data_IF_176439619721
#
_entry.id   IF_176439619721
#
_cell.length_a   1.000
_cell.length_b   1.000
_cell.length_c   1.000
_cell.angle_alpha   90.00
_cell.angle_beta   90.00
_cell.angle_gamma   90.00
#
_symmetry.space_group_name_H-M   'P 1'
#
loop_
_entity.id
_entity.type
_entity.pdbx_description
1 polymer ?
#
# COMPACT_ATOMS: atom_id res chain seq x y z
N UNK A 1 -49.28 3.85 -7.06
CA UNK A 1 -48.20 2.73 -7.59
C UNK A 1 -46.91 2.65 -8.25
N UNK A 2 -47.29 4.01 -9.18
CA UNK A 2 -46.50 4.37 -10.46
C UNK A 2 -44.98 5.06 -9.39
N UNK A 3 -44.85 5.91 -8.96
CA UNK A 3 -44.05 6.67 -8.22
C UNK A 3 -43.17 5.42 -7.44
N UNK A 4 -43.25 4.31 -6.74
CA UNK A 4 -42.34 3.37 -6.11
C UNK A 4 -41.53 2.87 -7.51
N UNK A 5 -42.21 2.14 -8.62
CA UNK A 5 -41.39 1.49 -9.67
C UNK A 5 -40.37 2.40 -10.37
N UNK A 6 -40.52 3.63 -10.47
CA UNK A 6 -39.56 4.81 -11.02
C UNK A 6 -38.02 5.25 -10.03
N UNK A 7 -38.64 5.05 -8.18
CA UNK A 7 -37.41 5.05 -7.43
C UNK A 7 -36.74 4.16 -7.50
N UNK A 8 -37.22 2.73 -7.77
CA UNK A 8 -36.51 1.43 -7.70
C UNK A 8 -35.76 1.55 -8.90
N UNK A 9 -35.93 1.62 -10.32
CA UNK A 9 -35.21 1.88 -11.01
C UNK A 9 -33.88 2.69 -11.48
N UNK A 10 -34.18 4.48 -10.56
CA UNK A 10 -33.12 5.24 -10.50
C UNK A 10 -32.25 4.33 -9.24
N UNK A 11 -32.53 4.16 -8.24
CA UNK A 11 -31.54 3.11 -7.05
C UNK A 11 -30.60 2.28 -7.68
N UNK A 12 -31.77 1.04 -9.06
CA UNK A 12 -30.88 0.51 -9.67
C UNK A 12 -29.81 1.23 -10.89
N UNK A 13 -30.41 2.36 -11.37
CA UNK A 13 -29.22 2.77 -11.79
C UNK A 13 -27.97 3.37 -11.34
N UNK A 14 -28.40 4.05 -10.16
CA UNK A 14 -26.96 4.50 -9.40
C UNK A 14 -26.22 3.35 -8.89
N UNK A 15 -26.53 1.68 -8.71
CA UNK A 15 -25.84 0.98 -8.01
C UNK A 15 -25.37 0.39 -9.65
N UNK A 16 -25.72 -0.05 -10.43
CA UNK A 16 -24.65 0.02 -11.77
C UNK A 16 -23.87 0.96 -12.29
N UNK A 17 -24.24 2.42 -11.69
CA UNK A 17 -22.89 3.02 -12.38
C UNK A 17 -21.49 3.30 -11.16
N UNK A 18 -22.00 2.77 -10.12
CA UNK A 18 -20.93 2.32 -9.08
C UNK A 18 -20.19 1.14 -8.97
N UNK A 19 -20.99 0.28 -9.74
CA UNK A 19 -20.20 -1.34 -9.93
C UNK A 19 -18.96 -1.06 -10.86
N UNK A 20 -18.74 -0.08 -11.61
CA UNK A 20 -17.25 0.68 -12.22
C UNK A 20 -16.41 1.00 -11.32
N UNK A 21 -16.20 -0.05 -10.05
CA UNK A 21 -14.58 0.52 -9.50
C UNK A 21 -13.79 0.33 -10.95
N UNK A 22 -13.43 1.99 -11.47
CA UNK A 22 -12.69 2.20 -12.44
C UNK A 22 -11.55 2.18 -11.64
N UNK A 23 -10.88 0.73 -11.82
CA UNK A 23 -9.12 1.24 -11.34
C UNK A 23 -8.76 1.91 -12.19
N UNK A 24 -8.26 3.09 -11.73
CA UNK A 24 -7.60 3.72 -12.67
C UNK A 24 -6.59 3.50 -13.12
N UNK A 25 -6.40 2.69 -14.10
CA UNK A 25 -5.08 2.10 -14.37
C UNK A 25 -3.96 3.64 -14.61
N UNK A 26 -3.33 2.78 -14.36
CA UNK A 26 -1.82 4.28 -14.22
C UNK A 26 -1.02 4.04 -15.68
N UNK A 27 -0.52 5.37 -16.39
CA UNK A 27 -0.29 5.29 -17.63
C UNK A 27 1.34 4.52 -17.70
N UNK A 28 1.09 3.42 -18.23
CA UNK A 28 2.88 2.67 -17.91
C UNK A 28 3.93 3.19 -18.81
N UNK A 29 3.06 3.58 -20.14
CA UNK A 29 4.19 4.48 -21.69
C UNK A 29 4.70 5.73 -20.62
N UNK A 30 3.52 6.47 -19.90
CA UNK A 30 4.21 7.59 -19.26
C UNK A 30 4.88 7.48 -17.96
N UNK A 31 5.13 6.18 -17.26
CA UNK A 31 5.89 5.90 -16.11
C UNK A 31 7.36 5.60 -16.91
N UNK A 32 6.98 4.56 -17.53
CA UNK A 32 8.41 4.21 -18.32
C UNK A 32 9.38 5.34 -18.97
N UNK A 33 8.67 6.02 -19.36
CA UNK A 33 9.41 7.48 -20.18
C UNK A 33 9.89 8.14 -19.11
N UNK A 34 8.99 8.39 -17.41
CA UNK A 34 9.50 9.30 -16.76
C UNK A 34 10.69 8.60 -16.04
N UNK A 35 11.31 7.22 -15.75
CA UNK A 35 11.99 6.63 -15.08
C UNK A 35 13.00 6.61 -16.18
N UNK A 36 13.03 6.37 -17.27
CA UNK A 36 14.65 6.41 -18.49
C UNK A 36 14.48 8.06 -18.35
N UNK A 37 14.14 8.91 -18.22
CA UNK A 37 14.48 10.17 -17.64
C UNK A 37 14.89 10.43 -16.71
N UNK A 38 14.27 9.99 -15.73
CA UNK A 38 15.12 10.07 -14.21
C UNK A 38 16.44 8.99 -14.22
N UNK A 39 16.56 7.87 -14.68
CA UNK A 39 18.03 7.03 -14.79
C UNK A 39 19.08 8.06 -15.67
N UNK A 40 18.69 8.83 -16.62
CA UNK A 40 19.78 9.87 -17.36
C UNK A 40 19.98 10.62 -16.26
N UNK A 41 19.06 11.43 -16.06
CA UNK A 41 19.39 12.81 -15.61
C UNK A 41 18.05 13.06 -13.90
N UNK A 42 19.02 12.60 -12.56
CA UNK A 42 18.57 13.11 -12.10
C UNK A 42 18.06 14.29 -11.13
N UNK A 43 17.72 15.18 -11.90
CA UNK A 43 17.33 16.62 -11.87
C UNK A 43 15.92 16.60 -11.10
N UNK A 44 15.42 17.44 -10.35
CA UNK A 44 14.19 18.37 -9.87
C UNK A 44 12.67 17.65 -10.66
N UNK A 45 12.89 18.35 -11.99
CA UNK A 45 11.78 18.03 -13.02
C UNK A 45 11.73 16.23 -13.08
N UNK A 46 12.84 16.22 -13.14
CA UNK A 46 13.14 14.62 -13.44
C UNK A 46 12.45 13.50 -12.24
N UNK A 47 12.63 13.68 -11.32
CA UNK A 47 11.64 13.27 -9.75
C UNK A 47 10.69 13.26 -9.84
N UNK A 48 9.97 14.75 -10.33
CA UNK A 48 8.65 14.96 -9.88
C UNK A 48 7.82 14.58 -11.35
N UNK A 49 8.25 14.12 -12.17
CA UNK A 49 7.70 13.69 -13.69
C UNK A 49 7.57 12.04 -13.11
N UNK A 50 8.42 11.46 -12.27
CA UNK A 50 8.74 9.91 -12.28
C UNK A 50 7.44 9.67 -10.99
N UNK A 51 7.65 10.63 -10.15
CA UNK A 51 6.78 10.71 -8.20
C UNK A 51 5.38 11.31 -9.24
N UNK A 52 4.89 12.15 -10.22
CA UNK A 52 3.73 12.42 -10.34
C UNK A 52 3.20 10.88 -11.35
N UNK A 53 4.01 10.25 -12.27
CA UNK A 53 3.67 9.05 -12.74
C UNK A 53 3.57 7.34 -12.05
N UNK A 54 3.97 7.67 -11.06
CA UNK A 54 4.36 6.37 -10.21
C UNK A 54 2.78 6.44 -9.74
N UNK A 55 2.49 5.08 -9.19
CA UNK A 55 1.09 4.67 -8.52
C UNK A 55 0.70 5.63 -7.33
N UNK A 56 -0.39 6.52 -7.00
CA UNK A 56 -0.64 7.33 -6.15
C UNK A 56 -1.27 6.47 -4.87
N UNK A 57 -1.72 4.95 -4.88
CA UNK A 57 -2.56 4.54 -3.97
C UNK A 57 -2.35 2.96 -4.43
N UNK A 58 -2.92 2.47 -3.38
CA UNK A 58 -2.96 0.35 -3.61
C UNK A 58 -3.43 0.17 -4.65
N UNK A 59 -4.85 0.44 -5.27
CA UNK A 59 -5.35 -0.10 -6.56
C UNK A 59 -4.50 0.13 -7.83
N UNK A 60 -3.59 1.38 -7.84
CA UNK A 60 -2.95 1.88 -9.10
C UNK A 60 -1.90 1.18 -8.81
N UNK A 61 -1.09 1.08 -7.69
CA UNK A 61 -0.25 0.01 -7.46
C UNK A 61 -0.05 -1.55 -7.89
N UNK A 62 -1.05 -2.27 -6.91
CA UNK A 62 -1.26 -3.72 -7.68
C UNK A 62 -1.68 -3.96 -9.10
N UNK A 63 -3.02 -3.06 -9.38
CA UNK A 63 -3.46 -3.34 -10.89
C UNK A 63 -2.02 -2.82 -11.65
N UNK A 64 -1.16 -1.76 -11.74
CA UNK A 64 0.17 -1.74 -12.12
C UNK A 64 1.19 -3.14 -12.26
N UNK A 65 1.27 -3.68 -11.65
CA UNK A 65 2.73 -4.67 -10.79
C UNK A 65 2.27 -6.46 -10.79
N UNK A 66 0.89 -5.95 -10.38
CA UNK A 66 0.29 -7.43 -10.25
C UNK A 66 0.63 -8.46 -12.08
N UNK A 67 0.98 -9.99 -11.38
CA UNK A 67 0.82 -10.84 -12.72
C UNK A 67 -0.73 -10.61 -12.82
N UNK A 68 -1.06 -10.49 -13.86
CA UNK A 68 -2.05 -10.85 -14.78
C UNK A 68 -2.26 -10.99 -16.39
N UNK A 69 -2.07 -12.35 -16.96
CA UNK A 69 -2.55 -12.57 -17.79
C UNK A 69 -3.42 -12.65 -18.75
N UNK A 70 -4.17 -11.05 -18.70
CA UNK A 70 -5.13 -11.07 -19.31
C UNK A 70 -5.18 -9.73 -20.48
N UNK A 71 -5.75 -9.54 -21.47
CA UNK A 71 -6.03 -8.72 -22.45
C UNK A 71 -5.77 -7.05 -22.30
N UNK A 72 -5.30 -6.30 -22.27
CA UNK A 72 -4.97 -4.76 -22.08
C UNK A 72 -4.35 -4.43 -20.91
N UNK A 73 -3.83 -5.54 -20.11
CA UNK A 73 -2.80 -5.27 -19.25
C UNK A 73 -1.24 -5.10 -19.76
N UNK A 74 -0.77 -4.78 -19.30
CA UNK A 74 1.00 -4.41 -19.22
C UNK A 74 1.74 -5.43 -18.34
N UNK A 75 1.71 -6.98 -18.84
CA UNK A 75 2.35 -7.54 -18.48
C UNK A 75 3.80 -7.91 -18.31
N UNK A 76 4.51 -6.92 -18.90
CA UNK A 76 6.38 -6.28 -18.96
C UNK A 76 6.04 -5.51 -17.37
N UNK A 77 4.96 -4.93 -16.82
CA UNK A 77 5.36 -4.30 -15.89
C UNK A 77 5.48 -5.02 -14.37
N UNK A 78 5.28 -6.35 -14.18
CA UNK A 78 5.38 -7.33 -13.58
C UNK A 78 6.68 -7.16 -12.97
N UNK A 79 7.33 -7.71 -14.19
CA UNK A 79 9.17 -7.15 -14.40
C UNK A 79 10.02 -6.33 -13.46
N UNK A 80 8.86 -5.28 -14.53
CA UNK A 80 9.34 -4.07 -13.67
C UNK A 80 9.15 -3.23 -12.32
N UNK A 81 8.89 -3.91 -11.66
CA UNK A 81 8.15 -3.72 -10.25
C UNK A 81 9.86 -3.13 -9.48
N UNK A 82 10.66 -4.22 -8.86
CA UNK A 82 11.56 -4.12 -8.78
C UNK A 82 12.19 -2.88 -8.71
N UNK A 83 12.39 -2.63 -10.30
CA UNK A 83 13.46 -1.38 -10.80
C UNK A 83 12.74 -0.29 -10.20
N UNK A 84 11.39 0.03 -10.85
CA UNK A 84 10.25 1.19 -10.25
C UNK A 84 10.29 1.22 -8.84
N UNK A 85 10.07 0.38 -8.09
CA UNK A 85 10.47 0.54 -6.33
C UNK A 85 11.64 1.09 -6.19
N UNK A 86 13.00 0.60 -6.66
CA UNK A 86 14.47 1.10 -6.11
C UNK A 86 14.31 1.84 -6.89
N UNK A 87 13.66 2.09 -7.80
CA UNK A 87 13.98 3.86 -8.56
C UNK A 87 13.09 4.68 -7.22
N UNK A 88 11.84 4.69 -7.00
CA UNK A 88 11.28 5.18 -6.42
C UNK A 88 12.03 5.67 -4.78
N UNK A 89 12.28 4.54 -4.34
CA UNK A 89 13.03 4.71 -2.67
C UNK A 89 14.50 5.27 -2.90
N UNK A 90 15.56 5.25 -3.88
CA UNK A 90 16.44 5.99 -4.15
C UNK A 90 16.77 6.73 -4.85
N UNK A 91 15.67 7.14 -6.06
CA UNK A 91 16.72 7.92 -6.85
C UNK A 91 15.71 9.82 -6.29
N UNK A 92 14.33 9.38 -5.61
CA UNK A 92 13.74 10.80 -5.29
C UNK A 92 13.92 11.85 -4.55
N UNK A 93 15.55 12.19 -4.30
CA UNK A 93 16.15 12.81 -3.20
C UNK A 93 15.59 13.98 -2.99
N UNK A 94 15.55 14.67 -4.06
CA UNK A 94 14.74 16.66 -4.17
C UNK A 94 13.64 16.49 -4.15
N UNK A 95 12.50 15.41 -4.06
CA UNK A 95 11.16 15.35 -3.23
C UNK A 95 11.60 15.59 -1.52
N UNK A 96 10.34 16.23 -1.40
CA UNK A 96 10.39 16.61 0.39
C UNK A 96 9.77 15.42 1.07
N UNK A 97 10.85 15.03 2.15
CA UNK A 97 10.02 14.23 3.22
C UNK A 97 8.48 14.03 3.35
N UNK A 98 7.77 15.55 3.64
CA UNK A 98 6.45 15.28 3.72
C UNK A 98 5.77 14.52 2.67
N UNK A 99 5.68 15.28 1.28
CA UNK A 99 5.60 15.13 0.38
C UNK A 99 5.32 13.41 -0.18
N UNK A 100 7.06 13.02 -0.14
CA UNK A 100 7.45 11.28 -0.30
C UNK A 100 6.79 10.25 0.90
N UNK A 101 6.82 10.85 2.09
CA UNK A 101 6.54 9.76 2.91
C UNK A 101 4.50 10.12 3.07
N UNK A 102 4.03 10.84 2.50
CA UNK A 102 2.60 11.12 2.47
C UNK A 102 2.12 10.06 1.17
N UNK A 103 3.01 9.74 0.32
CA UNK A 103 2.65 8.84 -1.01
C UNK A 103 2.68 7.29 -0.78
N UNK A 104 3.97 7.55 0.06
CA UNK A 104 4.37 6.36 0.55
C UNK A 104 3.35 5.24 1.68
N UNK A 105 2.75 6.50 2.88
CA UNK A 105 1.75 5.53 3.44
C UNK A 105 0.39 5.65 2.61
N UNK A 106 0.08 6.35 1.90
CA UNK A 106 -1.43 6.10 0.58
C UNK A 106 -1.14 4.97 -0.10
N UNK A 107 -0.27 4.61 -0.35
CA UNK A 107 0.09 2.99 -1.53
C UNK A 107 -0.06 1.81 -0.36
N UNK A 108 -0.09 2.11 0.90
CA UNK A 108 -0.04 1.08 1.57
C UNK A 108 -1.42 0.72 2.52
N UNK A 109 -2.26 2.01 2.34
CA UNK A 109 -3.42 1.69 3.18
C UNK A 109 -4.40 0.60 2.59
N UNK A 110 -4.63 -0.45 3.17
CA UNK A 110 -5.71 -1.13 2.40
C UNK A 110 -4.73 -2.17 1.72
N UNK A 111 -3.24 -2.17 1.88
CA UNK A 111 -2.63 -2.85 0.94
C UNK A 111 -2.34 -4.42 1.82
N UNK A 112 -2.34 -5.33 0.85
CA UNK A 112 -2.44 -6.79 1.17
C UNK A 112 -0.92 -7.39 1.26
N UNK A 113 -0.24 -8.37 2.29
CA UNK A 113 0.80 -9.04 1.59
C UNK A 113 1.08 -10.41 0.58
N UNK A 114 1.45 -9.96 -0.06
CA UNK A 114 1.92 -11.12 -0.82
C UNK A 114 3.49 -10.92 -1.54
N UNK A 115 3.52 -12.20 -2.74
CA UNK A 115 4.63 -12.42 -3.00
C UNK A 115 5.24 -11.16 -4.19
N UNK A 116 6.45 -10.78 -4.38
CA UNK A 116 7.05 -9.61 -5.60
C UNK A 116 6.73 -8.72 -5.02
N UNK A 117 5.96 -7.62 -5.91
CA UNK A 117 5.56 -6.19 -5.86
C UNK A 117 5.13 -5.60 -4.51
N UNK A 118 3.59 -7.02 -3.98
CA UNK A 118 3.73 -5.97 -2.52
C UNK A 118 4.57 -6.52 -1.52
N UNK A 119 5.49 -7.58 -1.23
CA UNK A 119 6.10 -7.55 -0.69
C UNK A 119 7.66 -6.24 -0.73
N UNK A 120 8.27 -6.27 -1.72
CA UNK A 120 9.16 -4.83 -2.34
C UNK A 120 8.12 -3.66 -1.46
N UNK A 121 7.24 -3.21 -1.98
CA UNK A 121 6.77 -2.11 -1.09
C UNK A 121 6.70 -2.56 0.59
N UNK A 122 6.38 -3.31 1.05
CA UNK A 122 6.53 -3.62 2.85
C UNK A 122 8.04 -3.32 3.17
N UNK A 123 8.81 -4.09 2.34
CA UNK A 123 10.31 -3.88 2.41
C UNK A 123 10.45 -2.24 2.55
N UNK A 124 10.16 -1.82 1.49
CA UNK A 124 10.58 -0.02 1.46
C UNK A 124 9.89 0.60 2.52
N UNK A 125 8.60 0.53 3.05
CA UNK A 125 7.71 0.62 3.92
C UNK A 125 8.71 0.90 5.65
N UNK A 126 8.98 -0.08 5.73
CA UNK A 126 10.33 -0.11 6.79
C UNK A 126 11.36 0.07 6.72
N UNK A 127 11.67 0.02 5.79
CA UNK A 127 13.15 1.43 5.85
C UNK A 127 13.11 2.64 5.70
N UNK A 128 12.18 3.19 4.94
CA UNK A 128 11.76 4.57 5.24
C UNK A 128 10.75 4.99 6.44
N UNK A 129 10.50 4.03 7.41
CA UNK A 129 9.98 4.09 8.73
C UNK A 129 11.21 4.00 9.96
N UNK A 130 12.15 3.66 9.49
CA UNK A 130 13.33 3.08 9.64
C UNK A 130 14.45 4.70 9.64
N UNK A 131 14.45 5.39 8.54
CA UNK A 131 14.93 6.64 8.09
C UNK A 131 14.16 7.89 8.45
N UNK A 132 13.06 8.02 8.37
CA UNK A 132 12.22 9.05 8.50
C UNK A 132 10.97 8.99 9.35
N UNK A 133 11.43 8.18 10.75
CA UNK A 133 10.19 7.58 11.49
C UNK A 133 9.35 8.85 11.81
N UNK A 134 10.18 10.19 12.63
CA UNK A 134 8.78 11.03 12.83
C UNK A 134 7.68 11.97 11.64
N UNK A 135 8.50 11.26 10.33
CA UNK A 135 7.65 12.11 8.86
C UNK A 135 6.34 11.23 9.19
N UNK A 136 7.05 9.75 9.13
CA UNK A 136 5.75 8.98 8.75
C UNK A 136 4.85 8.74 9.39
N UNK A 137 5.14 8.85 10.81
CA UNK A 137 4.24 8.90 11.71
C UNK A 137 3.69 9.76 11.82
N UNK A 138 3.74 11.32 12.25
CA UNK A 138 2.93 12.21 12.04
C UNK A 138 1.97 11.93 10.73
N UNK A 139 2.42 11.85 9.50
CA UNK A 139 1.57 11.83 8.83
C UNK A 139 0.17 10.44 9.09
N UNK A 140 0.60 9.16 9.50
CA UNK A 140 -0.17 8.32 10.04
C UNK A 140 -1.25 8.51 10.75
N UNK A 141 -0.66 9.29 11.85
CA UNK A 141 -1.58 10.06 12.89
C UNK A 141 -2.29 10.56 12.70
N UNK A 142 -2.58 11.34 11.81
CA UNK A 142 -3.53 12.41 10.93
C UNK A 142 -4.57 11.55 10.03
N UNK A 143 -4.48 10.34 9.75
CA UNK A 143 -5.19 9.27 9.39
C UNK A 143 -6.50 9.41 10.45
N UNK A 144 -8.05 8.99 9.77
CA UNK A 144 -9.00 8.21 10.34
C UNK A 144 -8.26 6.84 11.01
N UNK A 145 -8.89 6.44 12.15
CA UNK A 145 -8.58 5.50 12.97
C UNK A 145 -8.73 4.30 11.99
N UNK A 146 -9.57 3.94 11.01
CA UNK A 146 -9.79 2.63 9.71
C UNK A 146 -8.46 2.92 9.02
N UNK A 147 -8.04 4.24 8.48
CA UNK A 147 -7.21 4.15 7.49
C UNK A 147 -5.63 3.82 8.43
N UNK A 148 -5.84 4.11 9.92
CA UNK A 148 -4.27 3.71 10.73
C UNK A 148 -3.95 2.37 10.46
N UNK A 149 -5.51 1.71 10.54
CA UNK A 149 -5.60 0.11 11.04
C UNK A 149 -5.22 -0.50 9.00
N UNK A 150 -6.12 0.37 8.44
CA UNK A 150 -5.19 -0.62 7.36
C UNK A 150 -4.06 -0.33 6.82
N UNK A 151 -3.12 0.75 7.00
CA UNK A 151 -1.91 1.15 6.84
C UNK A 151 -1.04 -0.13 7.94
N UNK A 152 -1.29 0.18 9.29
CA UNK A 152 -0.33 -0.87 9.96
C UNK A 152 -0.61 -2.57 10.02
N UNK A 153 -2.18 -2.86 9.27
CA UNK A 153 -2.18 -4.49 9.11
C UNK A 153 -1.13 -4.55 7.82
N UNK A 154 -1.05 -4.22 7.07
CA UNK A 154 0.11 -4.12 5.70
C UNK A 154 1.45 -4.10 6.09
N UNK A 155 1.33 -3.30 7.25
CA UNK A 155 2.98 -2.97 7.55
C UNK A 155 3.50 -4.14 8.39
N UNK A 156 2.79 -4.82 9.22
CA UNK A 156 2.87 -5.64 10.01
C UNK A 156 2.59 -7.03 9.44
N UNK A 157 1.89 -7.10 9.00
CA UNK A 157 1.48 -8.92 8.43
C UNK A 157 3.09 -9.16 7.83
N UNK A 158 3.21 -10.64 8.33
CA UNK A 158 4.08 -11.26 8.35
C UNK A 158 3.38 -12.99 8.54
N UNK A 159 3.93 -13.90 7.26
CA UNK A 159 3.54 -15.39 7.80
C UNK A 159 4.54 -16.06 8.78
N UNK A 160 5.42 -15.34 9.94
CA UNK A 160 6.13 -15.64 10.96
C UNK A 160 6.46 -14.42 11.83
N UNK A 161 5.85 -14.98 13.06
CA UNK A 161 6.27 -14.27 13.64
C UNK A 161 8.23 -14.11 14.31
N UNK A 162 9.25 -13.03 14.05
CA UNK A 162 10.27 -13.33 14.09
C UNK A 162 11.16 -12.29 14.94
N UNK A 163 11.60 -12.67 15.75
CA UNK A 163 12.39 -11.97 17.02
C UNK A 163 13.25 -10.03 16.42
N UNK A 164 13.26 -10.04 15.42
CA UNK A 164 13.68 -8.59 14.68
C UNK A 164 12.64 -7.75 14.39
N UNK A 165 11.46 -8.51 14.14
CA UNK A 165 9.95 -7.97 14.20
C UNK A 165 10.00 -7.46 15.00
N UNK A 166 9.42 -8.10 16.14
CA UNK A 166 9.18 -7.72 17.50
C UNK A 166 10.10 -6.31 17.82
N UNK A 167 11.15 -6.69 17.68
CA UNK A 167 12.36 -5.50 17.93
C UNK A 167 12.00 -3.93 17.89
N UNK A 168 11.41 -4.31 16.22
CA UNK A 168 10.78 -2.83 15.78
C UNK A 168 9.71 -2.65 15.99
N UNK A 169 9.40 -3.21 16.54
CA UNK A 169 7.39 -3.34 17.47
C UNK A 169 7.91 -2.64 18.43
N UNK A 170 8.83 -2.79 19.47
CA UNK A 170 8.87 -2.46 20.41
C UNK A 170 9.45 -1.15 20.37
N UNK A 171 10.65 -0.95 19.63
CA UNK A 171 11.27 0.45 19.69
C UNK A 171 10.11 1.32 18.84
N UNK A 172 9.49 1.08 17.72
CA UNK A 172 7.83 2.17 17.44
C UNK A 172 7.17 2.54 18.65
N UNK A 173 7.05 1.73 19.13
CA UNK A 173 5.94 1.64 20.44
C UNK A 173 6.46 2.82 21.65
N UNK A 174 7.70 2.33 21.94
CA UNK A 174 8.26 2.86 22.68
C UNK A 174 8.53 3.83 22.99
N UNK A 175 9.02 4.88 21.49
CA UNK A 175 9.17 6.20 20.87
C UNK A 175 8.15 6.88 21.50
N UNK A 176 6.77 6.11 20.85
CA UNK A 176 5.44 7.16 20.43
C UNK A 176 4.28 7.22 21.37
N UNK A 177 4.58 5.78 22.68
CA UNK A 177 3.35 5.52 23.53
C UNK A 177 2.83 6.97 23.83
N UNK A 178 3.83 7.93 24.34
CA UNK A 178 3.48 8.99 24.92
C UNK A 178 3.06 10.34 24.17
N UNK A 179 3.49 10.44 22.84
CA UNK A 179 3.04 11.70 21.48
C UNK A 179 1.49 11.04 21.04
N UNK A 180 1.50 9.73 21.00
CA UNK A 180 0.25 9.24 19.80
C UNK A 180 -0.30 8.03 20.54
N UNK A 181 -0.86 8.20 21.86
CA UNK A 181 -1.61 7.09 22.49
C UNK A 181 -2.67 5.92 21.61
N UNK A 182 -3.22 6.83 21.33
CA UNK A 182 -4.54 6.10 20.52
C UNK A 182 -3.89 5.36 19.47
N UNK A 183 -3.07 6.23 18.57
CA UNK A 183 -2.22 5.72 17.30
C UNK A 183 -1.55 4.51 17.54
N UNK A 184 -0.92 4.37 18.73
CA UNK A 184 0.08 3.07 19.37
C UNK A 184 -1.28 2.20 19.67
N UNK A 185 -2.32 2.01 20.20
CA UNK A 185 -3.43 1.41 20.44
C UNK A 185 -3.78 0.57 19.19
N UNK A 186 -4.14 1.16 18.21
CA UNK A 186 -4.22 0.55 17.00
C UNK A 186 -3.08 -0.11 16.14
N UNK A 187 -1.90 0.59 16.39
CA UNK A 187 -0.59 -0.27 16.03
C UNK A 187 -0.53 -1.63 16.92
N UNK A 188 -1.05 -1.82 17.99
CA UNK A 188 -0.45 -2.75 18.69
C UNK A 188 -1.57 -3.70 18.32
N UNK A 189 -2.41 -3.73 18.04
CA UNK A 189 -3.75 -4.20 17.56
C UNK A 189 -3.28 -5.07 16.20
N UNK A 190 -3.21 -4.24 14.93
CA UNK A 190 -2.41 -4.94 14.19
C UNK A 190 -1.53 -5.75 14.23
N UNK A 191 -0.44 -5.49 15.02
CA UNK A 191 0.70 -6.17 15.39
C UNK A 191 0.45 -7.49 16.15
N UNK A 192 -0.55 -7.54 16.59
CA UNK A 192 -1.47 -8.62 17.49
C UNK A 192 -2.00 -9.94 16.50
N UNK A 193 -2.69 -9.14 15.35
CA UNK A 193 -3.09 -9.78 14.35
C UNK A 193 -2.41 -10.34 13.28
N UNK A 194 -1.72 -9.41 13.02
CA UNK A 194 -1.09 -9.52 11.37
C UNK A 194 0.37 -10.13 11.38
N UNK A 195 1.11 -10.40 12.91
CA UNK A 195 1.99 -10.14 12.81
C UNK A 195 2.81 -11.94 13.35
N UNK A 196 3.07 -12.94 11.86
CA UNK A 196 2.90 -14.15 11.92
C UNK A 196 1.73 -14.93 11.71
N UNK A 197 0.25 -14.36 11.33
CA UNK A 197 -0.53 -14.14 11.15
C UNK A 197 -0.99 -14.18 9.99
N UNK A 198 -0.52 -13.71 9.17
CA UNK A 198 -1.02 -13.15 7.62
C UNK A 198 -0.45 -14.00 7.01
N UNK A 199 -1.66 -14.45 5.90
CA UNK A 199 -1.24 -15.23 4.80
C UNK A 199 -1.11 -14.27 3.55
N UNK A 200 -0.57 -15.02 2.45
CA UNK A 200 -0.37 -14.55 0.97
C UNK A 200 -1.93 -13.75 0.53
N UNK A 201 -2.28 -13.24 -0.19
CA UNK A 201 -3.17 -13.18 -0.58
C UNK A 201 -3.71 -13.57 -1.81
N UNK A 202 -2.94 -14.27 -2.89
CA UNK A 202 -3.04 -15.41 -3.71
C UNK A 202 -2.93 -16.65 -2.74
N UNK A 203 -3.09 -17.07 -1.78
CA UNK A 203 -2.55 -18.21 -1.21
C UNK A 203 -4.05 -18.59 -0.50
N UNK A 204 -4.83 -17.60 -0.77
CA UNK A 204 -6.71 -17.47 -0.32
C UNK A 204 -7.10 -18.15 1.25
N UNK A 205 -7.97 -17.43 2.10
CA UNK A 205 -8.11 -17.12 3.12
C UNK A 205 -8.71 -18.19 3.60
N UNK A 206 -9.63 -19.29 2.30
CA UNK A 206 -10.21 -19.94 3.10
C UNK A 206 -10.00 -21.37 2.13
N UNK A 207 -9.44 -21.57 1.24
CA UNK A 207 -9.27 -22.59 0.36
C UNK A 207 -8.27 -23.61 0.83
N UNK A 208 -8.38 -24.49 2.19
CA UNK A 208 -8.02 -25.56 2.81
C UNK A 208 -7.20 -25.42 3.81
N UNK A 209 -7.73 -24.98 5.18
CA UNK A 209 -7.34 -25.13 6.24
C UNK A 209 -6.38 -24.51 7.02
N UNK A 210 -7.01 -23.59 7.85
CA UNK A 210 -6.42 -23.58 9.55
C UNK A 210 -8.00 -23.00 10.04
N UNK A 211 -9.00 -23.59 10.70
CA UNK A 211 -9.75 -23.26 11.38
C UNK A 211 -8.71 -24.43 12.70
N UNK A 212 -7.94 -22.95 13.50
CA UNK A 212 -7.28 -23.48 14.80
C UNK A 212 -9.00 -24.08 15.79
N UNK A 213 -8.66 -25.44 15.57
CA UNK A 213 -9.80 -26.38 16.44
C UNK A 213 -10.17 -25.57 17.98
N UNK A 214 -11.18 -25.38 17.79
CA UNK A 214 -11.96 -24.82 19.53
C UNK A 214 -11.79 -25.73 20.35
N UNK A 215 -11.16 -25.77 21.19
CA UNK A 215 -11.31 -26.68 22.14
C UNK A 215 -11.68 -26.25 23.21
#
# INVERSE_FOLDING_TARGET
MIMKKFLLIYLFAFCVITSQAQYVMVDTLKLNKAERALARNNSLKNQKAFFDAFPKDWPQYITTYQYLDIKGFDATMYDKAKYQITAFAEKLTLIDDSTYCARLVNLAIGAELDADAPNYLQELQHDVMRRKTGTMLKIISQLIEGDQMLYWQFYWSNLFRKPYIEAEYNKLYNQLKDKYPSEMKIMSIAFEYFCGKSFFMTDGHIDGKTFEFEK
#
